data_IF_143334150856
#
_entry.id   IF_143334150856
#
_cell.length_a   1.000
_cell.length_b   1.000
_cell.length_c   1.000
_cell.angle_alpha   90.00
_cell.angle_beta   90.00
_cell.angle_gamma   90.00
#
_symmetry.space_group_name_H-M   'P 1'
#
loop_
_entity.id
_entity.type
_entity.pdbx_description
1 polymer ?
#
# COMPACT_ATOMS: atom_id res chain seq x y z
N UNK A 1 17.18 4.78 21.60
CA UNK A 1 17.38 4.86 20.36
C UNK A 1 17.07 6.41 19.52
N UNK A 2 17.76 6.81 18.68
CA UNK A 2 17.38 8.33 18.22
C UNK A 2 15.97 8.71 17.71
N UNK A 3 15.56 9.33 18.18
CA UNK A 3 14.43 9.82 18.11
C UNK A 3 13.97 10.54 16.66
N UNK A 4 13.42 10.43 15.62
CA UNK A 4 13.24 11.18 14.74
C UNK A 4 11.80 11.37 13.92
N UNK A 5 11.11 12.33 14.09
CA UNK A 5 10.03 13.02 14.01
C UNK A 5 9.49 13.08 12.48
N UNK A 6 7.85 12.53 12.00
CA UNK A 6 7.67 12.70 11.10
C UNK A 6 6.46 13.63 10.85
N UNK A 7 6.49 14.44 10.37
CA UNK A 7 5.24 15.03 10.17
C UNK A 7 5.00 14.77 8.51
N UNK A 8 3.34 14.79 8.72
CA UNK A 8 2.50 14.88 7.44
C UNK A 8 1.33 15.36 7.05
N UNK A 9 0.60 16.03 6.48
CA UNK A 9 -0.39 16.69 6.06
C UNK A 9 -1.41 15.54 5.67
N UNK A 10 -2.94 16.03 6.28
CA UNK A 10 -3.79 14.95 6.07
C UNK A 10 -5.11 15.48 6.18
N UNK A 11 -5.98 15.66 5.55
CA UNK A 11 -7.46 15.56 5.49
C UNK A 11 -8.26 15.60 6.55
N UNK A 12 -9.17 17.09 7.19
CA UNK A 12 -9.34 16.56 8.19
C UNK A 12 -10.33 15.23 8.96
N UNK A 13 -11.59 15.42 7.92
CA UNK A 13 -12.03 14.13 7.62
C UNK A 13 -11.74 12.34 7.98
N UNK A 14 -10.18 12.44 7.13
CA UNK A 14 -9.51 11.14 6.91
C UNK A 14 -8.90 11.15 8.83
N UNK A 15 -8.15 11.81 9.25
CA UNK A 15 -7.85 12.23 9.98
C UNK A 15 -8.60 11.66 11.58
N UNK A 16 -9.81 12.14 11.56
CA UNK A 16 -11.16 11.96 12.49
C UNK A 16 -11.52 10.80 12.23
N UNK A 17 -11.32 10.09 11.06
CA UNK A 17 -12.11 8.83 11.08
C UNK A 17 -10.75 7.76 11.20
N UNK A 18 -9.62 8.01 11.24
CA UNK A 18 -8.50 7.00 11.31
C UNK A 18 -8.40 7.14 12.91
N UNK A 19 -8.57 8.37 14.15
CA UNK A 19 -8.89 8.78 15.05
C UNK A 19 -9.86 7.58 15.80
N UNK A 20 -11.07 7.71 15.40
CA UNK A 20 -12.09 6.77 16.06
C UNK A 20 -11.56 5.53 15.65
N UNK A 21 -11.54 5.10 14.64
CA UNK A 21 -10.92 2.94 14.73
C UNK A 21 -9.68 3.36 15.57
N UNK A 22 -8.73 3.89 16.02
CA UNK A 22 -7.52 3.76 16.44
C UNK A 22 -7.78 3.73 18.19
N UNK A 23 -8.75 4.62 18.95
CA UNK A 23 -9.60 4.46 19.84
C UNK A 23 -10.00 3.02 20.39
N UNK A 24 -11.42 2.66 19.29
CA UNK A 24 -11.68 1.29 19.23
C UNK A 24 -11.17 0.03 19.34
N UNK A 25 -9.47 -0.04 18.38
CA UNK A 25 -8.66 -0.94 18.76
C UNK A 25 -8.04 -0.31 19.95
N UNK A 26 -7.96 0.15 21.07
CA UNK A 26 -7.28 0.65 22.43
C UNK A 26 -5.53 1.32 21.60
N UNK A 27 -5.28 2.04 20.72
CA UNK A 27 -4.38 1.97 20.07
C UNK A 27 -4.04 3.36 20.18
N UNK A 28 -3.19 3.62 20.47
CA UNK A 28 -2.88 5.23 19.77
C UNK A 28 -2.65 5.76 18.31
N UNK A 29 -2.80 6.82 17.62
CA UNK A 29 -2.81 6.81 16.24
C UNK A 29 -1.56 6.43 15.86
N UNK A 30 -0.35 7.20 16.31
CA UNK A 30 0.88 7.11 16.36
C UNK A 30 1.85 5.95 16.41
N UNK A 31 1.07 5.06 17.19
CA UNK A 31 1.21 3.45 17.55
C UNK A 31 0.89 2.48 16.02
N UNK A 32 -0.19 2.73 15.79
CA UNK A 32 -0.53 2.61 14.33
C UNK A 32 0.13 2.81 13.40
N UNK A 33 1.00 3.77 13.24
CA UNK A 33 2.00 4.41 12.30
C UNK A 33 2.57 3.65 12.55
N UNK A 34 4.03 3.36 13.68
CA UNK A 34 4.80 2.63 13.98
C UNK A 34 4.40 1.15 13.53
N UNK A 35 3.43 0.15 13.96
CA UNK A 35 3.03 -0.33 13.44
C UNK A 35 3.37 -1.19 11.74
N UNK A 36 2.45 -0.18 11.01
CA UNK A 36 2.49 -0.13 9.91
C UNK A 36 3.79 -0.25 9.26
N UNK A 37 4.93 0.97 9.67
CA UNK A 37 6.01 0.74 9.46
C UNK A 37 6.57 -0.38 9.64
N UNK A 38 6.42 -0.66 10.80
CA UNK A 38 7.43 -2.07 11.56
C UNK A 38 7.39 -3.45 9.73
N UNK A 39 6.05 -3.11 9.33
CA UNK A 39 5.57 -4.07 8.87
C UNK A 39 5.72 -4.19 7.62
N UNK A 40 5.29 -3.43 7.26
CA UNK A 40 6.02 -2.25 5.87
C UNK A 40 7.59 -3.04 5.27
N UNK A 41 8.20 -2.90 6.46
CA UNK A 41 10.07 -2.73 6.38
C UNK A 41 9.92 -4.59 6.55
N UNK A 42 9.59 -5.10 7.53
CA UNK A 42 9.50 -6.57 7.31
C UNK A 42 9.18 -7.63 6.44
N UNK A 43 7.76 -7.19 5.62
CA UNK A 43 7.50 -7.49 4.22
C UNK A 43 8.12 -7.19 2.59
N UNK A 44 8.63 -5.96 2.66
CA UNK A 44 9.09 -5.41 1.72
C UNK A 44 7.92 -4.89 1.00
N UNK A 45 6.62 -4.72 1.53
CA UNK A 45 5.59 -4.38 0.37
C UNK A 45 4.50 -3.19 1.35
N UNK A 46 3.68 -2.90 0.65
CA UNK A 46 2.34 -2.52 1.67
C UNK A 46 1.51 -3.29 2.48
N UNK A 47 1.77 -3.40 3.40
CA UNK A 47 0.72 -4.12 4.15
C UNK A 47 -0.61 -4.49 4.03
N UNK A 48 -1.39 -4.29 3.19
CA UNK A 48 -2.54 -3.91 2.86
C UNK A 48 -3.00 -3.96 1.45
N UNK A 49 -4.05 -4.54 1.19
CA UNK A 49 -4.52 -4.13 -0.48
C UNK A 49 -4.54 -2.96 -0.43
N UNK A 50 -4.10 -2.63 -1.94
CA UNK A 50 -4.62 -0.83 -2.14
C UNK A 50 -5.40 -0.84 -3.74
N UNK A 51 -6.54 -0.37 -3.69
CA UNK A 51 -7.13 -0.09 -4.64
C UNK A 51 -7.00 0.99 -5.34
N UNK A 52 -7.03 1.53 -6.43
CA UNK A 52 -7.06 2.72 -7.00
C UNK A 52 -7.95 4.44 -6.31
N UNK A 53 -8.82 3.32 -5.87
CA UNK A 53 -9.78 4.24 -4.65
C UNK A 53 -8.93 4.73 -3.53
N UNK A 54 -8.54 4.16 -3.21
CA UNK A 54 -7.22 4.46 -1.63
C UNK A 54 -6.49 5.77 -1.81
N UNK A 55 -6.42 5.97 -2.95
CA UNK A 55 -5.19 7.08 -3.07
C UNK A 55 -6.09 8.09 -3.18
N UNK A 56 -5.50 8.93 -2.26
CA UNK A 56 -6.01 10.36 -1.91
C UNK A 56 -5.73 11.26 -3.51
N UNK A 57 -7.28 11.41 -3.72
CA UNK A 57 -7.78 12.56 -4.99
C UNK A 57 -7.11 13.88 -4.89
N UNK A 58 -6.57 14.04 -3.86
CA UNK A 58 -6.06 15.91 -3.87
C UNK A 58 -5.06 16.21 -4.38
N UNK A 59 -4.31 14.93 -5.10
CA UNK A 59 -3.65 16.03 -6.49
C UNK A 59 -3.22 14.56 -7.39
N UNK A 60 -4.03 15.40 -8.49
CA UNK A 60 -4.22 14.69 -9.74
C UNK A 60 -2.40 14.01 -10.41
N UNK A 61 -1.18 14.12 -9.64
CA UNK A 61 -0.02 13.51 -10.11
C UNK A 61 0.28 12.78 -9.11
N UNK A 62 -0.06 12.31 -7.58
CA UNK A 62 0.99 11.85 -6.61
C UNK A 62 1.03 10.17 -7.20
N UNK A 63 2.63 10.20 -7.13
CA UNK A 63 3.70 9.20 -7.86
C UNK A 63 3.50 7.95 -7.34
N UNK A 64 2.42 7.86 -6.18
CA UNK A 64 2.38 6.08 -5.56
C UNK A 64 1.03 5.61 -6.50
N UNK A 65 0.25 6.50 -7.81
CA UNK A 65 -0.48 6.09 -8.62
C UNK A 65 0.36 5.24 -9.75
N UNK A 66 1.49 6.37 -9.56
CA UNK A 66 2.39 5.61 -10.81
C UNK A 66 2.85 3.93 -10.82
N UNK A 67 3.22 4.09 -9.31
CA UNK A 67 3.82 2.65 -9.21
C UNK A 67 2.98 1.61 -9.09
N UNK A 68 1.98 1.88 -8.25
CA UNK A 68 0.51 0.67 -8.22
C UNK A 68 0.41 0.59 -9.77
N UNK A 69 0.00 1.33 -10.38
CA UNK A 69 -0.24 1.19 -12.13
C UNK A 69 1.10 0.02 -12.61
N UNK A 70 1.95 0.38 -12.04
CA UNK A 70 3.73 -0.21 -12.55
C UNK A 70 3.81 -1.56 -12.23
N UNK A 71 2.87 -1.90 -11.22
CA UNK A 71 3.33 -3.30 -10.35
C UNK A 71 2.18 -3.83 -10.85
N UNK A 72 0.93 -3.68 -11.30
CA UNK A 72 -0.23 -4.43 -11.19
C UNK A 72 0.03 -4.78 -13.04
N UNK A 73 0.69 -4.34 -13.90
CA UNK A 73 1.26 -4.29 -14.99
C UNK A 73 2.37 -5.74 -15.19
N UNK A 74 3.27 -4.95 -13.84
CA UNK A 74 4.44 -6.45 -14.35
C UNK A 74 3.67 -7.89 -14.03
N UNK A 75 3.16 -7.73 -12.76
CA UNK A 75 1.76 -9.32 -12.29
C UNK A 75 0.81 -9.77 -13.88
N UNK A 76 0.40 -8.39 -14.25
CA UNK A 76 0.18 -9.27 -15.82
C UNK A 76 0.61 -9.91 -17.01
N UNK A 77 1.94 -9.18 -16.72
CA UNK A 77 3.13 -9.58 -17.70
C UNK A 77 3.56 -11.08 -17.52
N UNK A 78 4.18 -11.26 -16.30
CA UNK A 78 4.84 -12.72 -15.66
C UNK A 78 3.35 -13.88 -15.85
N UNK A 79 2.17 -13.41 -15.36
CA UNK A 79 1.19 -14.25 -15.60
C UNK A 79 0.78 -15.04 -17.14
N UNK A 80 0.91 -13.95 -18.13
CA UNK A 80 1.16 -14.56 -19.32
C UNK A 80 2.06 -15.09 -19.90
N UNK A 81 3.26 -14.85 -19.34
CA UNK A 81 4.58 -15.54 -20.01
C UNK A 81 4.47 -17.10 -19.04
N UNK A 82 3.70 -17.22 -18.06
CA UNK A 82 4.07 -18.61 -17.29
C UNK A 82 3.31 -19.31 -18.22
N UNK A 83 1.60 -18.46 -19.08
CA UNK A 83 0.54 -19.16 -19.92
C UNK A 83 1.15 -20.08 -21.01
N UNK A 84 1.72 -19.24 -21.48
CA UNK A 84 2.53 -19.48 -22.86
C UNK A 84 3.27 -20.23 -22.61
N UNK A 85 4.60 -20.54 -21.79
CA UNK A 85 5.25 -21.71 -21.62
C UNK A 85 4.82 -22.77 -21.11
N UNK A 86 3.19 -23.00 -20.58
CA UNK A 86 2.58 -23.96 -20.13
C UNK A 86 1.68 -24.43 -21.20
N UNK A 87 1.59 -23.89 -22.18
CA UNK A 87 0.96 -24.07 -23.27
C UNK A 87 1.84 -24.74 -24.49
N UNK A 88 3.26 -24.09 -24.57
CA UNK A 88 3.78 -24.95 -25.62
C UNK A 88 4.67 -26.20 -24.63
N UNK A 89 4.69 -25.77 -23.50
CA UNK A 89 5.09 -27.84 -23.25
C UNK A 89 3.99 -28.60 -23.03
N UNK A 90 2.65 -28.09 -23.52
CA UNK A 90 1.62 -29.36 -23.41
C UNK A 90 1.42 -29.74 -25.03
N UNK A 91 2.35 -29.12 -25.87
CA UNK A 91 1.60 -28.85 -27.01
C UNK A 91 3.13 -29.97 -27.74
N UNK A 92 4.48 -30.29 -26.86
CA UNK A 92 5.58 -31.18 -27.14
C UNK A 92 5.19 -32.10 -26.50
#
# INVERSE_FOLDING_TARGET
MAQTNVSFEMNEKLRDQMAEICDELGMEMEDAFKLFAKKMVNEQEIPFEVTVNDIPNDDADSTVVRIVKISAIIAAVAAVASLIVHLLRKIR
#
